data_IF_608154383975
#
_entry.id   IF_608154383975
#
_cell.length_a   1.000
_cell.length_b   1.000
_cell.length_c   1.000
_cell.angle_alpha   90.00
_cell.angle_beta   90.00
_cell.angle_gamma   90.00
#
_symmetry.space_group_name_H-M   'P 1'
#
loop_
_entity.id
_entity.type
_entity.pdbx_description
1 polymer ?
#
# COMPACT_ATOMS: atom_id res chain seq x y z
N UNK A 1 56.46 13.28 -16.58
CA UNK A 1 55.15 13.30 -16.55
C UNK A 1 54.34 12.79 -15.55
N UNK A 2 54.34 13.48 -14.65
CA UNK A 2 52.77 12.93 -13.66
C UNK A 2 51.49 13.34 -13.90
N UNK A 3 50.55 12.61 -13.93
CA UNK A 3 49.61 12.89 -14.41
C UNK A 3 48.22 12.31 -13.13
N UNK A 4 48.15 13.27 -12.28
CA UNK A 4 47.22 12.64 -11.02
C UNK A 4 45.93 12.47 -11.48
N UNK A 5 44.97 11.45 -10.93
CA UNK A 5 44.09 11.64 -11.15
C UNK A 5 43.48 11.01 -9.27
N UNK A 6 42.47 12.25 -8.69
CA UNK A 6 41.68 12.15 -7.50
C UNK A 6 40.57 10.90 -7.09
N UNK A 7 40.53 10.10 -5.85
CA UNK A 7 39.24 9.38 -5.90
C UNK A 7 38.36 10.51 -5.11
N UNK A 8 37.15 10.59 -5.70
CA UNK A 8 36.00 10.89 -5.44
C UNK A 8 35.37 10.29 -4.37
N UNK A 9 36.31 10.76 -3.16
CA UNK A 9 35.39 10.86 -2.14
C UNK A 9 34.10 11.21 -1.81
N UNK A 10 32.83 10.71 -1.18
CA UNK A 10 31.61 11.35 -0.93
C UNK A 10 30.52 10.21 -0.93
N UNK A 11 30.76 9.34 -1.87
CA UNK A 11 29.61 8.42 -1.78
C UNK A 11 30.05 6.66 -1.02
N UNK A 12 31.58 6.49 -1.11
CA UNK A 12 31.25 5.64 -0.04
C UNK A 12 31.59 5.95 1.32
N UNK A 13 31.99 6.79 1.71
CA UNK A 13 32.50 7.50 3.31
C UNK A 13 30.89 7.13 4.09
N UNK A 14 29.96 7.72 3.46
CA UNK A 14 28.23 7.68 4.06
C UNK A 14 27.81 5.94 4.59
N UNK A 15 28.59 4.74 3.88
CA UNK A 15 28.15 4.04 4.25
C UNK A 15 28.36 3.37 5.68
N UNK A 16 29.72 3.89 6.44
CA UNK A 16 30.61 3.99 7.28
C UNK A 16 29.92 4.57 8.62
N UNK A 17 28.69 4.75 8.84
CA UNK A 17 28.03 5.71 10.19
C UNK A 17 26.63 4.68 10.52
N UNK A 18 26.68 4.30 10.35
CA UNK A 18 25.36 3.27 10.89
C UNK A 18 25.70 1.97 12.37
N UNK A 19 24.73 2.31 13.17
CA UNK A 19 24.99 1.74 14.40
C UNK A 19 25.18 -0.05 14.37
N UNK A 20 25.39 -0.33 15.63
CA UNK A 20 25.54 -2.31 15.69
C UNK A 20 24.45 -3.22 15.21
N UNK A 21 23.56 -2.57 14.62
CA UNK A 21 22.36 -3.70 14.05
C UNK A 21 22.45 -3.42 12.63
N UNK A 22 23.23 -2.33 12.01
CA UNK A 22 23.12 -2.40 10.31
C UNK A 22 24.74 -2.69 10.39
N UNK A 23 25.50 -3.23 11.26
CA UNK A 23 26.77 -4.13 10.83
C UNK A 23 26.35 -5.26 10.65
N UNK A 24 25.82 -5.35 11.70
CA UNK A 24 25.36 -6.79 12.51
C UNK A 24 24.33 -7.35 10.34
N UNK A 25 23.45 -6.46 9.93
CA UNK A 25 22.93 -6.72 8.59
C UNK A 25 23.58 -6.53 7.56
N UNK A 26 24.47 -5.76 7.32
CA UNK A 26 26.05 -5.64 6.77
C UNK A 26 26.51 -6.70 6.66
N UNK A 27 26.84 -8.08 7.56
CA UNK A 27 27.60 -8.75 7.74
C UNK A 27 26.63 -10.04 6.99
N UNK A 28 25.56 -9.92 6.97
CA UNK A 28 24.78 -11.39 6.32
C UNK A 28 24.43 -10.79 4.77
N UNK A 29 24.89 -9.05 4.83
CA UNK A 29 24.18 -8.60 3.21
C UNK A 29 25.59 -8.75 2.40
N UNK A 30 26.13 -9.76 1.84
CA UNK A 30 27.21 -9.55 0.72
C UNK A 30 28.77 -9.09 1.20
N UNK A 31 29.14 -10.61 1.58
CA UNK A 31 30.02 -10.80 1.73
C UNK A 31 31.41 -12.33 0.73
N UNK A 32 31.05 -12.10 -0.16
CA UNK A 32 32.10 -12.09 -0.88
C UNK A 32 32.36 -11.40 -2.36
N UNK A 33 33.58 -10.89 -2.68
CA UNK A 33 33.69 -10.06 -3.67
C UNK A 33 33.65 -10.87 -5.26
N UNK A 34 33.21 -10.81 -5.77
CA UNK A 34 32.96 -10.42 -7.57
C UNK A 34 32.09 -10.14 -8.28
N UNK A 35 31.86 -9.43 -9.21
CA UNK A 35 30.71 -8.65 -10.60
C UNK A 35 29.81 -9.81 -10.44
N UNK A 36 28.28 -9.31 -10.64
CA UNK A 36 27.30 -10.30 -11.28
C UNK A 36 26.73 -10.90 -9.82
N UNK A 37 27.16 -11.15 -8.44
CA UNK A 37 26.12 -11.59 -7.46
C UNK A 37 25.26 -10.87 -6.12
N UNK A 38 25.27 -9.36 -6.78
CA UNK A 38 24.59 -8.49 -5.54
C UNK A 38 23.18 -8.54 -5.35
N UNK A 39 23.12 -8.07 -6.82
CA UNK A 39 21.13 -8.72 -7.18
C UNK A 39 20.76 -10.21 -7.00
N UNK A 40 21.31 -11.05 -7.10
CA UNK A 40 20.85 -12.55 -6.32
C UNK A 40 21.01 -12.90 -5.60
N UNK A 41 21.87 -12.40 -4.70
CA UNK A 41 22.02 -12.47 -3.14
C UNK A 41 21.03 -11.58 -2.42
N UNK A 42 20.50 -10.43 -3.17
CA UNK A 42 19.55 -9.55 -2.19
C UNK A 42 18.28 -9.98 -2.71
N UNK A 43 18.00 -10.68 -4.46
CA UNK A 43 16.63 -11.51 -4.79
C UNK A 43 16.55 -12.65 -3.64
N UNK A 44 17.75 -13.76 -3.41
CA UNK A 44 17.34 -14.58 -2.95
C UNK A 44 17.65 -14.55 -1.11
N UNK A 45 18.13 -13.75 -0.72
CA UNK A 45 17.80 -13.31 0.80
C UNK A 45 17.13 -11.99 1.07
N UNK A 46 16.01 -11.89 0.10
CA UNK A 46 14.72 -11.30 0.52
C UNK A 46 14.03 -11.51 1.73
N UNK A 47 13.41 -12.47 0.87
CA UNK A 47 12.67 -13.32 1.94
C UNK A 47 13.19 -13.48 3.40
N UNK A 48 14.22 -13.70 3.11
CA UNK A 48 15.03 -13.96 4.82
C UNK A 48 14.95 -13.05 5.82
N UNK A 49 15.81 -11.96 4.99
CA UNK A 49 15.47 -11.05 5.58
C UNK A 49 15.01 -9.62 6.06
N UNK A 50 13.81 -9.46 4.98
CA UNK A 50 12.26 -9.08 5.09
C UNK A 50 11.53 -9.70 6.54
N UNK A 51 11.83 -10.82 6.63
CA UNK A 51 11.12 -11.48 7.49
C UNK A 51 11.88 -11.94 8.96
N UNK A 52 13.13 -11.01 8.90
CA UNK A 52 13.32 -11.63 10.19
C UNK A 52 14.20 -9.89 10.79
N UNK A 53 13.91 -9.29 9.73
CA UNK A 53 14.97 -7.84 10.23
C UNK A 53 13.99 -6.80 9.05
N UNK A 54 12.50 -6.59 8.81
CA UNK A 54 11.70 -6.27 8.01
C UNK A 54 12.12 -4.67 8.29
N UNK A 55 11.41 -4.74 9.55
CA UNK A 55 11.60 -2.87 10.17
C UNK A 55 13.03 -2.27 9.74
N UNK A 56 14.30 -3.12 10.38
CA UNK A 56 15.41 -2.51 10.33
C UNK A 56 15.55 -2.07 9.02
N UNK A 57 15.35 -3.39 7.76
CA UNK A 57 15.87 -3.07 6.33
C UNK A 57 14.61 -1.62 5.89
N UNK A 58 13.72 -1.51 6.19
CA UNK A 58 13.01 -0.42 5.79
C UNK A 58 12.91 0.89 6.39
N UNK A 59 13.99 1.11 7.39
CA UNK A 59 14.51 2.02 7.50
C UNK A 59 15.63 2.49 6.97
N UNK A 60 16.76 1.26 6.56
CA UNK A 60 17.72 1.39 6.12
C UNK A 60 17.18 1.75 4.84
N UNK A 61 16.32 1.13 4.04
CA UNK A 61 15.84 1.80 2.67
C UNK A 61 15.75 3.56 2.57
N UNK A 62 14.85 3.30 3.20
CA UNK A 62 14.16 4.87 3.35
C UNK A 62 15.43 5.78 4.00
N UNK A 63 16.54 5.52 4.81
CA UNK A 63 17.56 6.46 4.72
C UNK A 63 18.54 6.58 3.88
N UNK A 64 18.78 5.37 2.77
CA UNK A 64 19.26 5.15 1.94
C UNK A 64 18.95 5.73 0.30
N UNK A 65 17.48 5.88 0.34
CA UNK A 65 17.06 6.29 -0.85
C UNK A 65 16.42 8.10 -0.26
N UNK A 66 16.55 8.52 0.51
CA UNK A 66 16.44 10.15 1.50
C UNK A 66 14.78 10.08 1.20
N UNK A 67 14.17 9.12 1.52
CA UNK A 67 12.41 9.13 1.51
C UNK A 67 11.91 9.84 2.30
N UNK A 68 12.72 10.52 3.27
CA UNK A 68 11.57 11.36 4.36
C UNK A 68 10.84 12.87 3.66
N UNK A 69 11.25 12.82 2.47
CA UNK A 69 10.09 13.94 2.04
C UNK A 69 8.53 13.48 1.31
N UNK A 70 8.97 11.88 0.85
CA UNK A 70 8.10 11.24 -0.14
C UNK A 70 7.46 10.56 0.85
N UNK A 71 7.87 10.20 2.13
CA UNK A 71 7.21 9.60 3.51
C UNK A 71 6.07 10.66 4.02
N UNK A 72 6.52 12.12 4.10
CA UNK A 72 5.83 13.44 4.98
C UNK A 72 4.75 13.45 3.92
N UNK A 73 4.97 13.50 1.90
CA UNK A 73 3.82 13.60 1.01
C UNK A 73 2.76 12.27 1.07
N UNK A 74 3.33 11.03 1.44
CA UNK A 74 2.42 10.35 1.46
C UNK A 74 1.20 10.23 2.57
N UNK A 75 1.94 10.93 4.01
CA UNK A 75 1.54 10.78 5.27
C UNK A 75 -0.10 11.66 5.14
N UNK A 76 0.60 13.47 4.56
CA UNK A 76 -0.20 14.06 4.09
C UNK A 76 -1.52 13.76 3.41
N UNK A 77 -1.43 12.39 1.81
CA UNK A 77 -2.13 12.39 1.00
C UNK A 77 -3.30 11.39 2.04
N UNK A 78 -2.80 10.16 2.50
CA UNK A 78 -3.33 9.87 3.64
C UNK A 78 -4.20 10.20 4.36
N UNK A 79 -4.00 11.54 5.38
CA UNK A 79 -5.26 12.03 6.07
C UNK A 79 -5.78 12.61 5.33
N UNK A 80 -5.66 13.39 3.87
CA UNK A 80 -6.45 14.08 3.00
C UNK A 80 -7.96 12.71 2.95
N UNK A 81 -7.12 11.78 2.35
CA UNK A 81 -8.35 10.68 1.86
C UNK A 81 -8.88 10.13 3.13
N UNK A 82 -8.07 9.53 4.31
CA UNK A 82 -9.26 9.46 5.34
C UNK A 82 -9.83 10.68 5.93
N UNK A 83 -9.42 12.17 6.16
CA UNK A 83 -10.81 12.62 6.37
C UNK A 83 -12.42 13.01 5.09
N UNK A 84 -11.22 12.90 3.84
CA UNK A 84 -12.20 12.96 2.99
C UNK A 84 -13.66 12.03 2.79
N UNK A 85 -12.87 10.71 3.09
CA UNK A 85 -13.55 9.41 3.12
C UNK A 85 -14.57 9.62 4.31
N UNK A 86 -14.15 10.04 5.71
CA UNK A 86 -15.36 9.78 6.79
C UNK A 86 -16.20 10.84 6.56
N UNK A 87 -16.08 12.03 6.23
CA UNK A 87 -17.12 13.12 5.74
C UNK A 87 -18.06 12.25 4.70
N UNK A 88 -17.46 12.16 3.52
CA UNK A 88 -18.59 11.44 2.69
C UNK A 88 -19.10 10.12 3.22
N UNK A 89 -18.95 9.49 3.83
CA UNK A 89 -19.92 8.26 4.82
C UNK A 89 -21.13 8.78 5.25
N UNK A 90 -20.90 10.38 5.91
CA UNK A 90 -21.95 10.69 6.55
C UNK A 90 -22.97 11.08 5.63
N UNK A 91 -22.82 11.30 4.02
CA UNK A 91 -23.69 11.64 3.13
C UNK A 91 -24.21 10.59 2.10
N UNK A 92 -23.61 9.39 2.19
CA UNK A 92 -23.43 8.02 1.64
C UNK A 92 -25.23 7.65 1.44
N UNK A 93 -25.61 7.82 0.33
CA UNK A 93 -27.58 7.68 0.65
C UNK A 93 -27.65 6.34 0.73
N UNK A 94 -27.21 5.01 0.74
CA UNK A 94 -27.49 3.40 0.29
C UNK A 94 -26.77 3.06 1.74
N UNK A 95 -26.25 3.54 2.75
CA UNK A 95 -25.95 3.35 4.02
C UNK A 95 -26.73 3.88 5.19
N UNK A 96 -27.59 3.26 5.98
CA UNK A 96 -28.57 3.84 7.11
C UNK A 96 -27.09 4.12 8.04
N UNK A 97 -28.01 5.22 8.93
CA UNK A 97 -27.37 5.81 9.82
C UNK A 97 -26.30 5.39 11.19
N UNK A 98 -26.95 4.24 11.65
CA UNK A 98 -25.77 3.35 12.00
C UNK A 98 -24.72 2.35 11.09
N UNK A 99 -24.91 1.71 9.97
CA UNK A 99 -23.65 1.27 9.31
C UNK A 99 -22.92 2.74 8.76
N UNK A 100 -23.32 3.97 8.51
CA UNK A 100 -22.55 4.82 8.26
C UNK A 100 -21.69 5.87 9.63
N UNK A 101 -22.33 5.79 10.39
CA UNK A 101 -21.29 6.00 12.12
C UNK A 101 -20.54 4.92 12.49
N UNK A 102 -20.98 3.38 12.24
CA UNK A 102 -20.42 2.65 12.00
C UNK A 102 -18.92 2.85 11.56
N UNK A 103 -18.79 2.72 9.67
CA UNK A 103 -18.06 3.02 8.90
C UNK A 103 -16.91 4.12 9.16
N UNK A 104 -17.42 5.51 10.02
CA UNK A 104 -16.75 6.50 10.34
C UNK A 104 -15.72 6.10 11.35
N UNK A 105 -16.22 5.28 12.13
CA UNK A 105 -15.55 4.75 13.46
C UNK A 105 -14.53 3.85 13.00
N UNK A 106 -15.10 3.23 12.04
CA UNK A 106 -14.00 1.73 11.72
C UNK A 106 -12.40 2.89 10.88
N UNK A 107 -12.85 3.78 10.03
CA UNK A 107 -11.73 4.65 9.73
C UNK A 107 -11.25 5.38 10.61
N UNK A 108 -11.71 5.62 11.67
CA UNK A 108 -11.44 6.47 12.81
C UNK A 108 -10.50 5.09 13.40
N UNK A 109 -10.38 4.05 13.44
CA UNK A 109 -9.61 2.50 14.47
C UNK A 109 -8.67 2.18 13.77
N UNK A 110 -8.55 2.48 12.16
CA UNK A 110 -7.33 2.26 11.27
C UNK A 110 -6.27 2.42 11.85
N UNK A 111 -5.27 1.62 12.18
CA UNK A 111 -3.76 1.79 12.12
C UNK A 111 -2.98 2.06 11.09
N UNK A 112 -2.24 3.18 10.80
CA UNK A 112 -1.00 3.17 9.86
C UNK A 112 0.40 3.03 9.94
N UNK A 113 1.04 2.29 9.29
CA UNK A 113 2.04 1.97 8.84
C UNK A 113 2.55 2.58 7.69
N UNK A 114 3.50 3.70 7.74
CA UNK A 114 3.76 4.41 6.60
C UNK A 114 5.73 4.42 6.30
N UNK A 115 5.65 3.28 5.66
CA UNK A 115 7.52 2.82 5.94
C UNK A 115 8.18 2.60 7.11
N UNK A 116 7.56 2.87 8.30
CA UNK A 116 7.70 2.19 9.10
C UNK A 116 7.19 2.70 10.44
N UNK A 117 7.12 1.76 11.93
CA UNK A 117 6.16 2.30 13.14
C UNK A 117 7.02 3.76 13.26
N UNK A 118 5.91 4.17 14.09
CA UNK A 118 6.41 6.09 15.03
C UNK A 118 7.44 5.51 15.82
N UNK A 119 7.06 4.42 16.50
CA UNK A 119 7.32 3.91 18.07
C UNK A 119 9.18 3.38 17.80
N UNK A 120 9.65 3.54 16.36
CA UNK A 120 10.57 2.25 15.76
C UNK A 120 11.32 3.56 15.15
N UNK A 121 11.53 4.73 15.19
CA UNK A 121 12.04 5.55 14.18
C UNK A 121 13.89 5.84 14.69
N UNK A 122 14.09 5.81 15.66
CA UNK A 122 15.10 5.73 16.00
C UNK A 122 16.24 4.48 16.28
N UNK A 123 17.23 4.69 16.25
CA UNK A 123 18.37 3.24 16.07
C UNK A 123 18.25 2.74 17.41
N UNK A 124 18.64 3.59 18.57
CA UNK A 124 18.09 2.38 19.86
C UNK A 124 16.74 1.59 20.09
N UNK A 125 15.64 2.49 19.84
CA UNK A 125 14.69 1.13 19.53
C UNK A 125 14.58 0.57 18.64
N UNK A 126 15.05 0.70 17.35
CA UNK A 126 15.34 -0.68 16.36
C UNK A 126 15.81 -1.64 17.18
N UNK A 127 17.45 -1.05 17.52
CA UNK A 127 17.90 -2.32 18.48
C UNK A 127 17.57 -2.91 19.60
N UNK A 128 16.33 -2.14 20.36
CA UNK A 128 15.99 -3.29 21.07
C UNK A 128 14.90 -4.06 20.59
N UNK A 129 14.45 -3.65 19.54
CA UNK A 129 12.94 -4.14 18.91
C UNK A 129 13.65 -5.53 17.99
N UNK A 130 15.08 -5.22 17.58
CA UNK A 130 15.99 -6.62 17.30
C UNK A 130 16.63 -7.01 18.02
N UNK A 131 16.87 -7.04 19.46
CA UNK A 131 17.41 -7.51 20.09
C UNK A 131 17.79 -8.66 20.61
N UNK A 132 16.99 -9.48 19.99
CA UNK A 132 16.26 -11.06 19.48
C UNK A 132 17.61 -11.57 18.14
N UNK A 133 17.84 -10.78 17.52
CA UNK A 133 18.95 -11.16 16.92
C UNK A 133 20.06 -11.60 16.83
N UNK A 134 20.59 -13.03 16.24
CA UNK A 134 21.95 -13.83 16.77
C UNK A 134 22.83 -12.85 15.98
N UNK A 135 23.96 -12.86 16.63
CA UNK A 135 25.64 -12.38 15.75
C UNK A 135 25.81 -13.78 14.73
N UNK A 136 25.23 -12.95 13.30
CA UNK A 136 25.70 -13.47 12.04
C UNK A 136 26.61 -13.64 11.75
N UNK A 137 27.96 -14.59 12.47
CA UNK A 137 29.08 -15.18 12.20
C UNK A 137 29.17 -16.68 11.89
N UNK A 138 27.66 -17.38 11.43
CA UNK A 138 28.09 -18.68 11.27
C UNK A 138 27.62 -18.93 9.47
N UNK A 139 27.50 -19.79 9.02
CA UNK A 139 27.14 -20.29 8.08
C UNK A 139 25.50 -20.18 7.72
N UNK A 140 25.31 -19.35 6.28
CA UNK A 140 24.12 -18.98 6.16
C UNK A 140 22.95 -19.30 6.56
N UNK A 141 22.94 -21.02 6.71
CA UNK A 141 21.88 -21.53 7.02
C UNK A 141 21.30 -21.68 8.86
N UNK A 142 22.28 -21.73 9.22
CA UNK A 142 22.60 -21.82 10.48
C UNK A 142 22.68 -20.14 11.39
N UNK A 143 22.59 -19.48 10.77
CA UNK A 143 22.33 -18.14 11.10
C UNK A 143 21.11 -17.67 11.00
N UNK A 144 20.31 -18.54 9.44
CA UNK A 144 18.95 -18.35 9.31
C UNK A 144 17.87 -18.71 10.28
N UNK A 145 18.15 -20.46 10.63
CA UNK A 145 17.65 -21.31 11.53
C UNK A 145 17.47 -20.62 12.86
N UNK A 146 18.48 -19.96 13.41
CA UNK A 146 19.04 -19.28 15.23
C UNK A 146 18.01 -17.92 14.90
N UNK A 147 18.16 -17.56 13.36
CA UNK A 147 17.40 -16.23 13.64
C UNK A 147 15.70 -16.28 13.80
N UNK A 148 15.56 -17.18 12.98
CA UNK A 148 14.00 -17.66 12.78
C UNK A 148 13.22 -18.12 14.25
N UNK A 149 14.34 -19.27 14.93
CA UNK A 149 14.33 -19.91 16.50
C UNK A 149 13.65 -18.43 17.22
N UNK A 150 14.94 -17.53 17.00
CA UNK A 150 14.88 -16.80 18.58
C UNK A 150 13.69 -15.47 17.94
N UNK A 151 13.25 -15.41 16.84
CA UNK A 151 12.00 -14.75 16.67
C UNK A 151 10.40 -15.51 16.89
N UNK A 152 10.91 -16.82 16.36
CA UNK A 152 9.62 -17.78 17.18
C UNK A 152 9.14 -17.44 18.62
N UNK A 153 10.65 -17.72 19.74
CA UNK A 153 10.62 -17.61 20.71
C UNK A 153 10.18 -15.94 21.24
N UNK A 154 10.62 -15.21 20.71
CA UNK A 154 9.99 -14.05 21.03
C UNK A 154 8.54 -13.22 20.57
N UNK A 155 8.19 -14.54 19.70
CA UNK A 155 6.48 -13.89 19.41
C UNK A 155 5.64 -15.10 20.95
N UNK A 156 6.24 -16.63 21.25
CA UNK A 156 6.21 -16.91 22.31
C UNK A 156 5.58 -16.18 23.75
N UNK A 157 7.25 -15.40 23.81
CA UNK A 157 6.77 -14.52 24.79
C UNK A 157 6.10 -13.83 24.71
N UNK A 158 5.53 -13.00 23.59
CA UNK A 158 4.68 -12.01 23.51
C UNK A 158 3.59 -12.41 24.02
N UNK A 159 2.81 -13.93 23.57
CA UNK A 159 1.33 -14.24 24.06
C UNK A 159 1.57 -14.62 25.19
N UNK A 160 2.93 -15.19 26.05
CA UNK A 160 2.61 -15.69 27.32
C UNK A 160 2.58 -14.59 28.06
N UNK A 161 2.31 -13.25 27.51
CA UNK A 161 3.02 -12.16 28.84
C UNK A 161 0.99 -11.47 29.34
N UNK A 162 0.57 -11.63 29.95
CA UNK A 162 -0.70 -10.66 30.55
C UNK A 162 -0.70 -9.02 29.95
N UNK A 163 0.24 -8.75 29.25
CA UNK A 163 0.51 -7.43 28.78
C UNK A 163 -0.34 -7.00 27.44
N UNK A 164 -0.50 -5.75 27.30
CA UNK A 164 -1.24 -4.86 25.94
C UNK A 164 0.38 -5.29 24.42
N UNK A 165 -0.29 -6.46 23.65
CA UNK A 165 0.39 -6.53 22.72
C UNK A 165 0.25 -5.40 21.78
N UNK A 166 1.21 -4.92 21.30
CA UNK A 166 0.38 -3.23 20.29
C UNK A 166 0.33 -4.19 18.85
N UNK A 167 0.15 -3.77 18.16
CA UNK A 167 0.08 -4.54 16.38
C UNK A 167 0.85 -4.10 15.78
N UNK A 168 1.62 -2.97 16.28
CA UNK A 168 3.21 -2.79 16.10
C UNK A 168 4.36 -3.87 16.01
N UNK A 169 4.09 -4.59 17.44
CA UNK A 169 5.20 -5.36 17.94
C UNK A 169 5.24 -6.67 17.08
N UNK A 170 4.62 -6.58 16.20
CA UNK A 170 4.64 -7.75 15.44
C UNK A 170 5.13 -7.46 13.52
N UNK A 171 6.53 -7.64 13.81
CA UNK A 171 7.36 -7.01 12.21
C UNK A 171 6.19 -7.78 11.23
N UNK A 172 6.43 -6.54 9.94
CA UNK A 172 6.09 -7.05 8.81
C UNK A 172 6.96 -6.66 7.80
N UNK A 173 6.95 -7.66 6.97
CA UNK A 173 8.10 -7.80 5.65
C UNK A 173 7.75 -6.77 4.70
N UNK A 174 8.89 -5.33 5.29
CA UNK A 174 8.22 -4.12 4.42
C UNK A 174 9.50 -3.21 3.51
N UNK A 175 9.93 -4.66 2.81
CA UNK A 175 10.97 -4.19 1.57
C UNK A 175 10.90 -4.59 0.58
N UNK A 176 8.83 -4.37 0.52
CA UNK A 176 8.54 -4.73 -1.17
C UNK A 176 7.80 -3.40 -1.85
N UNK A 177 7.78 -3.43 -3.25
CA UNK A 177 7.31 -2.18 -4.16
C UNK A 177 5.59 -2.43 -3.85
N UNK A 178 4.79 -2.19 -2.48
CA UNK A 178 3.78 -2.91 -2.49
C UNK A 178 3.08 -2.14 -1.38
N UNK A 179 1.78 -2.21 -1.24
CA UNK A 179 1.05 -1.83 0.13
C UNK A 179 0.05 -3.19 0.88
N UNK A 180 -0.55 -2.58 1.67
CA UNK A 180 -1.58 -3.90 2.31
C UNK A 180 -2.48 -3.41 3.07
N UNK A 181 -3.88 -3.97 3.31
CA UNK A 181 -4.57 -3.92 4.55
C UNK A 181 -4.15 -5.43 5.59
N UNK A 182 -4.14 -5.37 6.52
CA UNK A 182 -4.18 -6.37 7.65
C UNK A 182 -5.18 -6.75 8.53
N UNK A 183 -6.20 -7.03 7.92
CA UNK A 183 -7.19 -7.62 8.83
C UNK A 183 -7.60 -7.35 10.45
N UNK A 184 -7.08 -8.58 10.57
CA UNK A 184 -7.29 -8.89 11.74
C UNK A 184 -6.35 -7.99 13.07
N UNK A 185 -5.82 -7.07 12.17
CA UNK A 185 -4.87 -6.31 13.04
C UNK A 185 -5.60 -4.74 13.05
N UNK A 186 -6.44 -4.29 11.79
CA UNK A 186 -6.65 -3.46 11.54
C UNK A 186 -5.80 -2.57 10.76
N UNK A 187 -4.80 -2.69 10.42
CA UNK A 187 -3.62 -1.60 9.80
C UNK A 187 -3.46 -1.65 8.46
N UNK A 188 -3.13 -0.54 7.97
CA UNK A 188 -2.80 -0.60 6.40
C UNK A 188 -1.66 -0.05 6.57
N UNK A 189 -0.73 -0.89 6.22
CA UNK A 189 1.02 -0.91 5.93
C UNK A 189 1.06 -0.73 4.31
N UNK A 190 1.87 0.81 4.08
CA UNK A 190 2.65 1.23 2.65
C UNK A 190 3.70 1.85 3.51
N UNK A 191 4.48 0.66 2.33
CA UNK A 191 6.10 0.17 1.99
C UNK A 191 7.18 1.18 1.26
N UNK A 192 8.24 1.41 1.92
CA UNK A 192 8.69 2.75 1.34
C UNK A 192 9.17 2.32 -0.23
N UNK A 193 9.30 1.26 -0.56
CA UNK A 193 9.13 1.10 -1.66
C UNK A 193 8.33 1.63 -3.06
N UNK A 194 6.83 1.88 -2.54
CA UNK A 194 6.02 2.34 -3.12
C UNK A 194 5.61 4.32 -2.98
N UNK A 195 6.91 4.49 -2.11
CA UNK A 195 6.80 5.92 -2.37
C UNK A 195 8.15 6.67 -3.59
N UNK A 196 7.90 6.36 -4.45
CA UNK A 196 8.69 7.06 -5.54
C UNK A 196 8.03 6.63 -7.07
N UNK A 197 8.49 7.16 -8.00
CA UNK A 197 8.14 6.98 -9.29
C UNK A 197 8.37 5.88 -9.28
N UNK A 198 6.61 5.45 -10.39
CA UNK A 198 5.85 6.31 -10.87
C UNK A 198 4.43 6.51 -9.92
N UNK A 199 4.61 6.02 -8.40
CA UNK A 199 3.50 6.01 -7.57
C UNK A 199 3.45 7.39 -7.08
N UNK A 200 4.97 7.68 -6.56
CA UNK A 200 4.86 9.06 -5.88
C UNK A 200 6.15 10.14 -6.40
N UNK A 201 5.64 11.04 -6.88
CA UNK A 201 6.40 12.19 -7.11
C UNK A 201 7.03 13.51 -6.82
N UNK A 202 7.88 13.84 -5.98
CA UNK A 202 7.64 14.92 -5.04
C UNK A 202 8.07 16.39 -6.16
N UNK A 203 8.25 16.16 -7.68
CA UNK A 203 8.45 17.07 -8.73
C UNK A 203 7.38 17.29 -9.60
N UNK A 204 6.15 16.69 -9.44
CA UNK A 204 5.02 16.43 -9.97
C UNK A 204 4.33 17.32 -9.15
N UNK A 205 2.86 17.72 -10.21
CA UNK A 205 2.43 18.40 -9.27
C UNK A 205 1.26 17.78 -8.24
N UNK A 206 1.17 18.07 -7.09
CA UNK A 206 0.20 17.21 -5.96
C UNK A 206 -1.07 16.00 -6.54
N UNK A 207 -1.77 17.01 -7.35
CA UNK A 207 -2.58 15.87 -8.64
C UNK A 207 -1.93 14.61 -9.24
N UNK A 208 -0.93 14.30 -9.63
CA UNK A 208 -0.47 13.04 -10.11
C UNK A 208 -0.56 12.42 -8.66
N UNK A 209 0.07 12.33 -7.50
CA UNK A 209 0.58 11.94 -6.16
C UNK A 209 -0.87 11.30 -5.67
N UNK A 210 -1.85 12.05 -6.09
CA UNK A 210 -3.15 11.70 -5.41
C UNK A 210 -4.35 10.59 -6.20
N UNK A 211 -3.84 10.92 -7.80
CA UNK A 211 -4.17 10.45 -8.70
C UNK A 211 -3.42 8.27 -8.92
N UNK A 212 -2.24 8.83 -8.33
CA UNK A 212 -1.33 7.53 -8.43
C UNK A 212 -1.24 7.07 -7.00
N UNK A 213 -0.58 7.40 -6.44
CA UNK A 213 -0.53 6.86 -4.73
C UNK A 213 -1.44 7.07 -3.73
N UNK A 214 -2.47 7.97 -4.48
CA UNK A 214 -3.78 8.17 -3.46
C UNK A 214 -4.69 7.15 -4.09
N UNK A 215 -5.16 6.62 -5.25
CA UNK A 215 -5.24 5.45 -5.42
C UNK A 215 -5.26 4.05 -4.65
N UNK A 216 -3.76 4.15 -4.98
CA UNK A 216 -3.27 2.92 -3.74
C UNK A 216 -3.64 2.96 -2.31
N UNK A 217 -3.55 4.17 -1.84
CA UNK A 217 -3.98 4.56 -0.41
C UNK A 217 -5.76 3.88 -0.37
N UNK A 218 -6.19 4.87 -1.30
CA UNK A 218 -7.83 4.28 -1.23
C UNK A 218 -8.22 2.80 -1.47
N UNK A 219 -7.34 2.21 -2.19
CA UNK A 219 -7.49 0.87 -2.64
C UNK A 219 -7.43 -0.43 -1.39
N UNK A 220 -6.12 0.32 -0.68
CA UNK A 220 -5.94 -0.53 0.70
C UNK A 220 -7.17 0.22 1.76
N UNK A 221 -7.61 1.44 1.77
CA UNK A 221 -8.83 1.77 3.00
C UNK A 221 -9.90 1.21 2.65
N UNK A 222 -10.03 0.85 1.44
CA UNK A 222 -11.42 -0.19 0.64
C UNK A 222 -11.36 -1.77 1.28
N UNK A 223 -10.04 -2.45 1.35
CA UNK A 223 -9.69 -3.82 1.74
C UNK A 223 -10.37 -3.68 2.83
N UNK A 224 -10.19 -2.69 3.80
CA UNK A 224 -11.01 -2.45 5.11
C UNK A 224 -12.46 -2.39 5.24
N UNK A 225 -12.89 -2.71 3.91
CA UNK A 225 -15.03 -2.64 4.26
C UNK A 225 -15.42 -4.12 3.38
N UNK A 226 -14.40 -4.72 3.26
CA UNK A 226 -14.44 -6.27 2.62
C UNK A 226 -15.37 -6.49 3.57
N UNK A 227 -16.74 -6.92 3.64
CA UNK A 227 -17.03 -7.64 4.50
C UNK A 227 -16.62 -8.69 4.54
N UNK A 228 -16.05 -9.75 4.05
CA UNK A 228 -15.72 -10.90 3.97
C UNK A 228 -14.87 -11.33 5.62
N UNK A 229 -14.41 -9.91 6.06
CA UNK A 229 -13.23 -9.97 7.05
C UNK A 229 -13.45 -8.71 7.95
N UNK A 230 -14.79 -8.25 7.94
CA UNK A 230 -15.22 -7.16 8.98
C UNK A 230 -14.66 -7.40 10.29
N UNK A 231 -13.88 -6.45 10.89
CA UNK A 231 -13.07 -6.48 12.05
C UNK A 231 -13.82 -5.29 12.62
N UNK A 232 -14.10 -4.99 14.25
CA UNK A 232 -14.02 -3.69 14.80
C UNK A 232 -12.84 -3.15 14.83
N UNK A 233 -12.90 -2.20 15.39
CA UNK A 233 -11.42 -1.39 16.16
C UNK A 233 -10.43 -1.47 16.31
N UNK A 234 -10.09 -3.06 17.01
CA UNK A 234 -9.06 -3.51 17.88
C UNK A 234 -9.26 -4.90 16.87
N UNK A 235 -9.56 -5.20 15.99
CA UNK A 235 -9.21 -6.58 15.04
C UNK A 235 -10.02 -7.30 15.43
N UNK A 236 -11.13 -7.62 16.22
CA UNK A 236 -12.07 -8.55 16.61
C UNK A 236 -13.02 -8.58 15.42
N UNK A 237 -13.01 -9.48 14.73
CA UNK A 237 -14.70 -10.08 14.15
C UNK A 237 -15.53 -9.68 14.59
N UNK A 238 -16.43 -8.76 13.94
CA UNK A 238 -17.74 -7.93 14.54
C UNK A 238 -18.17 -8.16 13.03
N UNK A 239 -19.76 -7.90 12.79
CA UNK A 239 -20.34 -7.44 11.66
C UNK A 239 -20.79 -6.57 12.41
N UNK A 240 -20.95 -5.26 11.59
CA UNK A 240 -21.06 -3.91 11.60
C UNK A 240 -22.15 -3.16 10.98
N UNK A 241 -22.51 -4.15 9.49
CA UNK A 241 -23.45 -3.81 8.71
C UNK A 241 -24.69 -4.57 9.49
N UNK A 242 -25.73 -3.49 9.34
CA UNK A 242 -27.14 -4.07 9.03
C UNK A 242 -27.76 -4.46 7.96
N UNK A 243 -28.98 -5.02 8.19
CA UNK A 243 -29.55 -6.38 6.53
C UNK A 243 -29.55 -5.22 5.88
N UNK A 244 -29.92 -3.80 6.20
CA UNK A 244 -30.26 -3.47 5.00
C UNK A 244 -29.59 -2.55 4.18
N UNK A 245 -28.05 -2.10 5.14
CA UNK A 245 -26.96 -1.65 4.38
C UNK A 245 -25.95 -3.24 3.77
N UNK A 246 -26.10 -4.11 4.10
CA UNK A 246 -25.37 -4.81 3.84
C UNK A 246 -26.00 -5.66 2.42
N UNK A 247 -27.23 -5.72 2.49
CA UNK A 247 -28.06 -6.02 1.12
C UNK A 247 -27.86 -4.56 -0.10
N UNK A 248 -27.64 -3.56 0.25
CA UNK A 248 -26.95 -2.47 -0.40
C UNK A 248 -25.70 -2.86 -0.98
N UNK A 249 -24.63 -3.10 0.21
CA UNK A 249 -23.68 -3.13 -0.37
C UNK A 249 -23.32 -4.83 -1.38
N UNK A 250 -24.19 -5.45 -1.52
CA UNK A 250 -24.13 -7.03 -2.05
C UNK A 250 -24.57 -6.70 -3.26
N UNK A 251 -25.85 -5.87 -4.00
CA UNK A 251 -25.95 -5.47 -4.69
C UNK A 251 -24.97 -4.61 -5.88
N UNK A 252 -24.07 -3.65 -5.08
CA UNK A 252 -22.95 -2.78 -5.49
C UNK A 252 -21.65 -4.14 -5.60
N UNK A 253 -21.89 -5.17 -5.09
CA UNK A 253 -20.48 -5.94 -5.90
C UNK A 253 -20.90 -6.71 -6.69
N UNK A 254 -22.39 -7.42 -6.50
CA UNK A 254 -22.28 -7.65 -7.93
C UNK A 254 -22.60 -7.24 -9.09
N UNK A 255 -22.80 -5.26 -9.14
CA UNK A 255 -22.50 -4.75 -10.31
C UNK A 255 -21.39 -4.97 -10.82
N UNK A 256 -20.27 -4.89 -9.78
CA UNK A 256 -18.38 -4.59 -10.61
C UNK A 256 -18.74 -6.33 -10.62
N UNK A 257 -19.15 -7.55 -10.16
CA UNK A 257 -18.45 -8.72 -10.90
C UNK A 257 -19.24 -9.34 -12.06
N UNK A 258 -20.43 -8.26 -12.35
CA UNK A 258 -21.29 -8.49 -13.43
C UNK A 258 -20.10 -7.55 -14.85
N UNK A 259 -19.82 -6.00 -14.54
CA UNK A 259 -18.74 -5.90 -15.15
C UNK A 259 -17.58 -6.27 -15.50
N UNK A 260 -17.15 -6.91 -14.51
CA UNK A 260 -15.68 -7.82 -14.33
C UNK A 260 -15.87 -9.16 -15.25
N UNK A 261 -16.93 -9.52 -15.31
CA UNK A 261 -17.43 -11.05 -16.22
C UNK A 261 -17.64 -11.01 -17.15
N UNK A 262 -18.05 -9.40 -18.16
CA UNK A 262 -18.26 -9.17 -19.24
C UNK A 262 -17.08 -8.90 -19.68
N UNK A 263 -15.63 -8.76 -18.99
CA UNK A 263 -14.84 -8.33 -19.50
C UNK A 263 -14.01 -9.38 -19.65
N UNK A 264 -13.97 -10.40 -18.72
CA UNK A 264 -13.11 -11.15 -18.43
C UNK A 264 -14.33 -12.35 -18.44
N UNK A 265 -13.91 -13.49 -17.80
CA UNK A 265 -14.73 -14.80 -17.49
C UNK A 265 -15.21 -15.03 -16.00
N UNK A 266 -16.45 -16.25 -15.78
CA UNK A 266 -16.70 -15.77 -14.13
C UNK A 266 -16.06 -16.18 -13.21
N UNK A 267 -15.42 -17.34 -13.65
CA UNK A 267 -14.15 -17.86 -13.10
C UNK A 267 -13.48 -16.33 -12.23
N UNK A 268 -13.04 -15.74 -13.42
CA UNK A 268 -11.75 -14.79 -12.89
C UNK A 268 -12.44 -13.59 -12.24
N UNK A 269 -13.96 -13.03 -12.58
CA UNK A 269 -14.48 -11.99 -12.00
C UNK A 269 -15.13 -12.26 -10.47
N UNK A 270 -15.21 -13.97 -10.59
CA UNK A 270 -15.20 -14.72 -8.74
C UNK A 270 -14.20 -14.17 -8.19
N UNK A 271 -12.76 -14.70 -8.65
CA UNK A 271 -11.64 -14.21 -7.98
C UNK A 271 -11.06 -13.22 -7.96
N UNK A 272 -11.75 -12.06 -8.97
CA UNK A 272 -10.81 -10.56 -8.81
C UNK A 272 -11.97 -9.76 -8.08
N UNK A 273 -13.10 -10.16 -7.61
CA UNK A 273 -13.99 -9.37 -7.00
C UNK A 273 -13.36 -8.07 -5.67
N UNK A 274 -12.60 -8.87 -5.19
CA UNK A 274 -12.28 -8.31 -3.74
C UNK A 274 -11.24 -7.04 -4.63
N UNK A 275 -10.42 -7.04 -5.44
CA UNK A 275 -9.45 -6.45 -5.63
C UNK A 275 -10.23 -5.24 -6.45
N UNK A 276 -11.09 -5.95 -7.23
CA UNK A 276 -12.14 -4.85 -8.11
C UNK A 276 -12.64 -4.31 -7.34
N UNK A 277 -13.29 -4.60 -6.30
CA UNK A 277 -14.00 -3.77 -5.33
C UNK A 277 -13.22 -2.69 -5.04
N UNK A 278 -11.68 -2.91 -4.63
CA UNK A 278 -11.02 -2.68 -4.00
C UNK A 278 -10.56 -0.59 -4.42
N UNK A 279 -10.14 -1.59 -5.82
CA UNK A 279 -9.87 -0.53 -7.37
C UNK A 279 -10.74 1.17 -7.40
N UNK A 280 -12.37 0.03 -7.72
CA UNK A 280 -13.19 1.18 -8.14
C UNK A 280 -13.48 2.09 -6.63
N UNK A 281 -13.49 1.70 -5.48
CA UNK A 281 -13.97 2.46 -4.48
C UNK A 281 -13.21 3.10 -4.08
N UNK A 282 -11.56 2.81 -3.87
CA UNK A 282 -10.65 3.27 -3.86
C UNK A 282 -10.26 4.62 -4.31
N UNK A 283 -10.62 4.55 -6.18
CA UNK A 283 -10.03 5.70 -6.75
C UNK A 283 -11.26 6.80 -6.63
N UNK A 284 -12.95 6.46 -6.19
CA UNK A 284 -13.47 7.16 -5.47
C UNK A 284 -13.22 8.22 -4.61
N UNK A 285 -12.83 7.57 -3.24
CA UNK A 285 -12.01 7.88 -2.50
C UNK A 285 -10.93 8.85 -2.80
N UNK A 286 -9.90 8.29 -3.48
CA UNK A 286 -8.84 9.27 -3.79
C UNK A 286 -9.26 10.39 -4.76
N UNK A 287 -10.43 10.27 -5.03
CA UNK A 287 -11.18 11.46 -6.04
C UNK A 287 -11.50 12.32 -5.20
N UNK A 288 -12.12 11.77 -4.21
CA UNK A 288 -12.42 13.28 -2.64
C UNK A 288 -11.87 13.37 -1.91
N UNK A 289 -10.52 13.13 -1.37
CA UNK A 289 -9.29 13.70 -1.29
C UNK A 289 -8.49 14.73 -1.99
N UNK A 290 -8.54 14.47 -3.68
CA UNK A 290 -8.47 15.29 -4.65
C UNK A 290 -9.17 16.32 -4.52
N UNK A 291 -10.27 16.44 -4.72
CA UNK A 291 -11.24 17.63 -4.36
C UNK A 291 -10.58 18.53 -3.22
N UNK A 292 -10.23 18.47 -2.05
CA UNK A 292 -10.06 18.88 -0.96
C UNK A 292 -8.79 19.84 -1.36
N UNK A 293 -7.67 19.39 -2.64
CA UNK A 293 -6.96 20.23 -2.52
C UNK A 293 -7.06 21.38 -3.02
N UNK A 294 -6.41 22.40 -2.24
CA UNK A 294 -6.87 24.40 -2.32
C UNK A 294 -6.45 24.67 -3.56
N UNK A 295 -5.26 24.02 -4.61
CA UNK A 295 -4.84 24.74 -5.57
C UNK A 295 -3.97 23.43 -6.83
N UNK A 296 -5.51 22.28 -7.00
CA UNK A 296 -4.60 21.35 -8.18
C UNK A 296 -4.28 22.10 -9.24
N UNK A 297 -3.18 21.02 -9.82
CA UNK A 297 -2.54 22.08 -10.90
C UNK A 297 -2.39 20.58 -12.49
N UNK A 298 -2.88 20.98 -13.52
CA UNK A 298 -2.55 20.55 -14.68
C UNK A 298 -1.31 20.43 -14.94
N UNK A 299 -0.80 19.24 -16.07
CA UNK A 299 0.37 19.08 -16.94
C UNK A 299 0.16 18.44 -18.24
N UNK A 300 1.23 18.71 -18.99
CA UNK A 300 1.10 18.23 -20.30
C UNK A 300 0.16 18.59 -21.31
N UNK A 301 -0.88 19.72 -20.79
CA UNK A 301 -2.05 20.17 -21.22
C UNK A 301 -2.98 19.34 -21.37
N UNK A 302 -3.00 18.50 -19.78
CA UNK A 302 -3.99 18.36 -19.56
C UNK A 302 -4.65 18.78 -18.08
N UNK A 303 -5.79 18.96 -17.80
CA UNK A 303 -6.59 19.67 -16.69
C UNK A 303 -6.35 18.56 -15.77
N UNK A 304 -6.21 19.15 -14.59
CA UNK A 304 -6.19 18.49 -12.98
C UNK A 304 -7.06 17.44 -12.93
N UNK A 305 -7.65 17.55 -13.55
CA UNK A 305 -9.18 16.26 -12.97
C UNK A 305 -8.75 14.84 -14.45
N UNK A 306 -8.47 15.74 -15.45
CA UNK A 306 -7.75 14.69 -16.90
C UNK A 306 -6.18 13.77 -16.09
N UNK A 307 -5.34 14.62 -15.26
CA UNK A 307 -4.17 14.02 -14.90
C UNK A 307 -4.55 13.50 -13.60
N UNK A 308 -5.55 13.22 -12.55
CA UNK A 308 -5.41 12.42 -11.79
C UNK A 308 -5.63 11.51 -12.23
N UNK A 309 -6.83 11.27 -13.47
CA UNK A 309 -7.06 9.79 -13.62
C UNK A 309 -6.33 9.15 -14.55
N UNK A 310 -5.41 10.07 -15.56
CA UNK A 310 -4.57 9.86 -16.28
C UNK A 310 -2.89 9.07 -14.97
N UNK A 311 -2.88 9.46 -13.89
CA UNK A 311 -1.56 9.21 -13.22
C UNK A 311 -2.24 7.65 -12.38
N UNK A 312 -3.41 8.03 -11.93
CA UNK A 312 -4.01 6.02 -11.70
C UNK A 312 -4.34 5.68 -12.59
N UNK A 313 -4.15 5.39 -13.72
CA UNK A 313 -4.36 4.56 -14.70
C UNK A 313 -2.81 4.09 -15.50
N UNK A 314 -1.60 4.91 -15.07
CA UNK A 314 0.07 5.13 -15.95
C UNK A 314 0.52 4.08 -15.07
N UNK A 315 0.11 4.01 -13.38
CA UNK A 315 0.59 3.13 -11.97
C UNK A 315 0.81 1.64 -12.58
N UNK A 316 -0.92 1.31 -13.40
CA UNK A 316 -0.51 0.13 -13.81
C UNK A 316 -0.45 -0.43 -15.36
N UNK A 317 0.74 0.95 -15.95
CA UNK A 317 0.79 0.57 -17.26
C UNK A 317 1.94 -0.87 -17.63
N UNK A 318 1.45 -2.15 -18.26
CA UNK A 318 2.01 -2.84 -18.07
C UNK A 318 1.99 -3.80 -19.58
N UNK A 319 3.17 -4.22 -19.91
CA UNK A 319 3.06 -4.99 -21.27
C UNK A 319 2.11 -6.47 -21.13
N UNK A 320 1.77 -6.52 -22.03
CA UNK A 320 0.73 -7.80 -22.69
C UNK A 320 0.80 -8.78 -22.15
N UNK A 321 2.13 -9.52 -21.80
CA UNK A 321 2.43 -10.98 -21.45
C UNK A 321 2.32 -10.49 -19.97
N UNK A 322 2.05 -9.53 -18.88
CA UNK A 322 2.09 -9.26 -17.71
C UNK A 322 1.10 -8.73 -17.27
N UNK A 323 0.01 -9.32 -18.29
CA UNK A 323 -1.49 -8.95 -17.99
C UNK A 323 -2.08 -10.80 -17.67
N UNK A 324 -1.77 -11.17 -16.09
CA UNK A 324 -1.40 -12.24 -15.83
C UNK A 324 -2.79 -13.37 -16.05
N UNK A 325 -2.54 -14.43 -15.52
CA UNK A 325 -3.37 -15.94 -16.28
C UNK A 325 -4.73 -15.76 -15.33
N UNK A 326 -5.84 -16.90 -16.07
CA UNK A 326 -7.27 -17.24 -15.83
C UNK A 326 -7.07 -17.45 -14.27
N UNK A 327 -7.90 -17.23 -13.60
CA UNK A 327 -8.17 -17.74 -12.35
C UNK A 327 -7.32 -16.54 -11.21
N UNK A 328 -5.84 -16.24 -11.68
CA UNK A 328 -5.85 -14.90 -10.61
C UNK A 328 -6.76 -13.86 -9.95
N UNK A 329 -6.04 -13.65 -8.57
CA UNK A 329 -6.95 -12.62 -7.82
C UNK A 329 -7.03 -11.34 -8.25
N UNK A 330 -6.10 -10.69 -9.04
CA UNK A 330 -5.67 -9.25 -9.43
C UNK A 330 -6.45 -9.64 -11.08
N UNK A 331 -7.59 -8.72 -11.35
CA UNK A 331 -8.13 -8.55 -12.56
C UNK A 331 -6.53 -7.66 -13.87
N UNK A 332 -6.57 -8.55 -14.88
CA UNK A 332 -5.84 -7.86 -15.45
C UNK A 332 -5.56 -6.11 -15.45
N UNK A 333 -4.12 -5.87 -15.32
CA UNK A 333 -4.08 -4.44 -15.09
C UNK A 333 -4.49 -3.55 -15.63
N UNK A 334 -5.10 -3.72 -17.45
CA UNK A 334 -5.97 -2.81 -18.32
C UNK A 334 -7.12 -2.43 -17.65
N UNK A 335 -7.72 -3.36 -16.74
CA UNK A 335 -9.02 -3.35 -15.87
C UNK A 335 -8.60 -2.83 -15.06
N UNK A 336 -7.93 -3.00 -13.82
CA UNK A 336 -7.22 -1.83 -12.96
C UNK A 336 -7.23 -0.39 -13.45
N UNK A 337 -7.72 0.04 -14.40
CA UNK A 337 -7.80 1.21 -14.84
C UNK A 337 -8.95 1.88 -15.25
N UNK A 338 -9.58 0.70 -16.57
CA UNK A 338 -10.69 1.14 -17.56
C UNK A 338 -11.71 0.61 -16.55
N UNK A 339 -12.18 -0.28 -15.59
CA UNK A 339 -13.34 -0.62 -15.00
C UNK A 339 -13.41 0.51 -14.04
N UNK A 340 -12.46 0.58 -12.72
CA UNK A 340 -12.77 1.82 -12.18
C UNK A 340 -13.34 2.99 -12.76
N UNK A 341 -12.41 3.57 -13.73
CA UNK A 341 -12.91 4.62 -14.64
C UNK A 341 -14.43 4.93 -15.29
N UNK A 342 -14.46 3.37 -15.93
CA UNK A 342 -15.76 3.52 -16.49
C UNK A 342 -16.98 3.98 -15.30
N UNK A 343 -16.24 3.35 -14.15
CA UNK A 343 -17.51 3.80 -13.18
C UNK A 343 -17.60 5.43 -12.46
N UNK A 344 -16.61 5.87 -12.55
CA UNK A 344 -16.27 7.27 -12.04
C UNK A 344 -16.80 7.85 -13.03
N UNK A 345 -17.96 9.05 -12.46
CA UNK A 345 -18.40 9.95 -13.30
C UNK A 345 -17.67 10.83 -13.86
N UNK A 346 -16.94 11.42 -13.04
CA UNK A 346 -15.99 12.54 -12.99
C UNK A 346 -14.87 12.22 -14.07
N UNK A 347 -14.67 10.53 -14.38
CA UNK A 347 -13.79 10.55 -15.34
C UNK A 347 -14.28 10.68 -17.08
N UNK A 348 -15.65 10.53 -16.77
CA UNK A 348 -16.46 10.89 -17.82
C UNK A 348 -16.50 12.20 -18.15
N UNK A 349 -16.72 13.06 -17.23
CA UNK A 349 -17.09 14.47 -17.65
C UNK A 349 -15.49 15.21 -17.35
N UNK A 350 -14.33 14.43 -17.15
CA UNK A 350 -13.16 15.29 -17.38
C UNK A 350 -12.67 14.88 -18.84
N UNK A 351 -12.99 13.82 -19.74
CA UNK A 351 -12.61 13.24 -20.88
C UNK A 351 -13.96 13.48 -21.84
N UNK A 352 -14.99 14.10 -21.51
CA UNK A 352 -16.20 14.25 -22.21
C UNK A 352 -17.03 13.16 -22.80
N UNK A 353 -16.68 12.33 -22.43
CA UNK A 353 -16.96 10.86 -22.89
C UNK A 353 -18.55 10.73 -23.28
N UNK A 354 -19.05 10.56 -24.38
CA UNK A 354 -19.92 10.46 -25.06
C UNK A 354 -21.18 9.20 -24.32
N UNK A 355 -22.25 9.40 -23.93
CA UNK A 355 -23.36 8.72 -23.54
C UNK A 355 -23.10 7.40 -24.04
N UNK A 356 -23.84 5.87 -23.22
CA UNK A 356 -24.06 4.85 -23.45
C UNK A 356 -22.47 4.53 -24.29
N UNK A 357 -21.23 5.04 -23.63
CA UNK A 357 -20.13 4.31 -23.84
C UNK A 357 -19.39 3.63 -22.69
N UNK A 358 -18.59 2.66 -23.33
CA UNK A 358 -17.51 2.08 -21.77
C UNK A 358 -17.48 2.93 -21.00
N UNK A 359 -16.35 3.83 -21.69
CA UNK A 359 -15.91 5.01 -20.18
C UNK A 359 -17.32 6.25 -20.12
N UNK A 360 -18.48 5.61 -20.13
CA UNK A 360 -19.86 6.55 -19.97
C UNK A 360 -21.07 5.47 -19.70
N UNK A 361 -21.28 4.47 -19.10
CA UNK A 361 -21.99 3.70 -19.08
C UNK A 361 -23.55 4.37 -18.65
N UNK A 362 -24.37 3.97 -18.76
CA UNK A 362 -25.81 4.88 -18.23
C UNK A 362 -25.95 4.17 -17.06
N UNK A 363 -25.73 2.63 -16.25
CA UNK A 363 -25.65 2.27 -15.33
C UNK A 363 -23.61 1.81 -14.48
N UNK A 364 -23.74 2.54 -13.40
CA UNK A 364 -22.65 2.87 -12.89
C UNK A 364 -22.23 1.83 -11.07
N UNK A 365 -21.42 1.07 -11.07
CA UNK A 365 -21.01 0.29 -9.34
C UNK A 365 -20.12 1.54 -9.04
N UNK A 366 -21.53 2.42 -8.05
CA UNK A 366 -20.66 3.19 -7.47
C UNK A 366 -20.84 2.95 -6.11
N UNK A 367 -20.13 3.05 -4.96
CA UNK A 367 -19.76 2.72 -3.63
C UNK A 367 -20.05 4.16 -2.97
N UNK A 368 -19.49 5.28 -3.56
CA UNK A 368 -19.51 6.55 -2.22
C UNK A 368 -20.50 7.69 -3.26
N UNK A 369 -21.78 7.08 -3.77
CA UNK A 369 -22.83 8.18 -4.32
C UNK A 369 -23.44 8.96 -3.10
N UNK A 370 -23.49 10.04 -2.85
CA UNK A 370 -24.20 11.13 -2.21
C UNK A 370 -25.58 11.72 -2.50
#
# INVERSE_FOLDING_TARGET
MLGSRSPHSGTEAALCRLTLLTQRLKVAACMSKRSFRGSACVVQNRPISSQVAGYALARLLSESLQLGDAIAATNRTWQALRNATQENFAKVKWMDASTAAGAVGHVAGLAQLIAMPEHLKTAPDLDQFHDYLPEFSQPFLQSWLSAAQRRSDKYKRLLDTDGTVHREDLELPLTGVNAFYLPFFHIMAILPGIMMPPFLSLQAPETVNYGAIGKILGHELTHSFDPSFSVDRTGGKINWYTKQSMEKFTERLECVKKQLGAATDYVHARNALSETFADTAGIEKAYLAFQTLAAPSGLLGYSPEQLFFIAGCFIFCAPKPYARADGAIYPPFALRCNLPASNAKQFAQAFQCPAETWFNPHNRCDFHAT
#
